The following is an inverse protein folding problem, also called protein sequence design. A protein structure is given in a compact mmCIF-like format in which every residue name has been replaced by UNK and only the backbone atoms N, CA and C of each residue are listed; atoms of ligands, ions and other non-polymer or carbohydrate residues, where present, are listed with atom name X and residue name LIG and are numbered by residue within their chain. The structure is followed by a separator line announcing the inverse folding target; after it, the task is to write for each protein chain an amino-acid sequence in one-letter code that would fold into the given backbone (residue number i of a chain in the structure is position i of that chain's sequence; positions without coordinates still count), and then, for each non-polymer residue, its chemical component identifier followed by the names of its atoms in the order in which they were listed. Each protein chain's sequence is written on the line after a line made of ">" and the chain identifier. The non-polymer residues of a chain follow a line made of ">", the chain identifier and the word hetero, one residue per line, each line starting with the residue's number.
data_IF_785838670079
#
_entry.id   IF_785838670079
#
_cell.length_a   1.000
_cell.length_b   1.000
_cell.length_c   1.000
_cell.angle_alpha   90.00
_cell.angle_beta   90.00
_cell.angle_gamma   90.00
#
_symmetry.space_group_name_H-M   'P 1'
#
loop_
_entity.id
_entity.type
_entity.pdbx_description
1 polymer ?
#
# COMPACT_ATOMS: atom_id res chain seq x y z
N UNK A 1 -4.31 -19.57 1.03
CA UNK A 1 -4.36 -18.00 1.09
C UNK A 1 -3.65 -17.36 1.97
N UNK A 2 -2.60 -16.95 1.37
CA UNK A 2 -1.24 -15.75 1.55
C UNK A 2 -2.15 -14.56 2.15
N UNK A 3 -2.01 -13.91 3.15
CA UNK A 3 -2.19 -12.12 3.39
C UNK A 3 -0.91 -11.46 3.34
N UNK A 4 -0.76 -10.68 2.83
CA UNK A 4 0.03 -9.38 3.42
C UNK A 4 -0.76 -8.03 3.86
N UNK A 5 -0.28 -8.02 4.79
CA UNK A 5 -0.57 -6.30 5.51
C UNK A 5 0.35 -5.86 4.86
N UNK A 6 -0.35 -4.53 4.53
CA UNK A 6 0.82 -3.44 3.74
C UNK A 6 0.36 -1.69 4.01
N UNK A 7 0.83 -1.00 4.74
CA UNK A 7 0.78 0.48 4.66
C UNK A 7 1.18 1.36 4.33
N UNK A 8 0.37 2.27 3.75
CA UNK A 8 1.37 3.27 2.69
C UNK A 8 1.29 4.41 3.58
N UNK A 9 3.09 4.78 3.25
CA UNK A 9 3.11 5.80 4.18
C UNK A 9 3.64 6.80 3.62
N UNK A 10 3.38 7.17 2.31
CA UNK A 10 4.18 8.51 1.63
C UNK A 10 2.65 8.27 -0.13
N UNK A 11 2.11 9.76 0.23
CA UNK A 11 1.52 10.38 -0.93
C UNK A 11 2.21 11.15 -2.09
N UNK A 12 1.82 11.39 -3.16
CA UNK A 12 1.70 12.44 -3.81
C UNK A 12 0.43 13.44 -3.50
N UNK A 13 0.77 15.06 -3.89
CA UNK A 13 -0.33 16.05 -3.45
C UNK A 13 -1.79 15.41 -4.63
N UNK A 14 -1.67 14.79 -5.58
CA UNK A 14 -2.09 14.06 -6.24
C UNK A 14 -2.86 12.93 -6.05
N UNK A 15 -2.52 12.81 -4.30
CA UNK A 15 -2.51 10.94 -4.01
C UNK A 15 -2.03 9.76 -4.76
N UNK A 16 -1.66 10.08 -5.75
CA UNK A 16 -0.11 8.78 -5.84
C UNK A 16 0.59 8.22 -4.83
N UNK A 17 0.26 7.08 -4.38
CA UNK A 17 1.14 6.36 -3.98
C UNK A 17 2.61 6.43 -4.52
N UNK A 18 3.71 6.88 -3.09
CA UNK A 18 4.81 6.85 -3.59
C UNK A 18 5.53 5.74 -2.87
N UNK A 19 5.40 5.52 -1.26
CA UNK A 19 6.34 4.62 -0.44
C UNK A 19 5.10 3.80 0.65
N UNK A 20 5.61 2.73 0.63
CA UNK A 20 5.11 2.05 1.55
C UNK A 20 5.38 0.94 2.16
N UNK A 21 5.18 0.01 3.11
CA UNK A 21 5.95 -0.44 4.24
C UNK A 21 5.07 -1.59 4.53
N UNK A 22 5.53 -3.11 4.15
CA UNK A 22 5.02 -4.25 4.97
C UNK A 22 4.89 -4.60 6.25
N UNK A 23 4.12 -4.87 6.61
CA UNK A 23 3.90 -4.87 8.01
C UNK A 23 3.62 -6.21 8.62
N UNK A 24 3.54 -6.91 7.46
CA UNK A 24 3.21 -8.84 7.72
C UNK A 24 3.33 -9.15 6.01
N UNK A 25 4.33 -9.69 5.61
CA UNK A 25 4.66 -10.06 4.76
C UNK A 25 4.17 -11.30 4.47
N UNK A 26 4.73 -12.45 3.50
CA UNK A 26 4.98 -14.02 2.96
C UNK A 26 6.34 -13.80 2.69
N UNK A 27 6.28 -14.28 1.34
CA UNK A 27 7.49 -14.57 0.38
C UNK A 27 8.17 -13.01 -0.30
N UNK A 28 9.33 -12.94 -0.64
CA UNK A 28 9.80 -11.92 -1.24
C UNK A 28 8.65 -11.65 -2.84
N UNK A 29 8.74 -12.25 -3.49
CA UNK A 29 7.69 -12.28 -4.63
C UNK A 29 6.77 -11.81 -4.12
N UNK A 30 5.98 -12.44 -3.49
CA UNK A 30 4.24 -11.93 -3.32
C UNK A 30 4.25 -10.85 -2.60
N UNK A 31 5.56 -10.56 -1.72
CA UNK A 31 5.57 -8.93 -1.05
C UNK A 31 5.81 -8.27 -2.62
N UNK A 32 7.16 -8.30 -3.36
CA UNK A 32 6.89 -7.58 -4.48
C UNK A 32 5.82 -7.26 -5.06
N UNK A 33 4.90 -8.15 -5.04
CA UNK A 33 3.24 -8.02 -6.07
C UNK A 33 2.59 -7.34 -5.76
N UNK A 34 2.47 -7.47 -3.83
CA UNK A 34 1.68 -6.62 -2.82
C UNK A 34 2.05 -5.54 -3.14
N UNK A 35 2.79 -4.76 -3.30
CA UNK A 35 3.60 -3.17 -3.29
C UNK A 35 3.12 -2.78 -4.91
N UNK A 36 3.51 -3.85 -5.76
CA UNK A 36 3.12 -3.07 -7.36
C UNK A 36 1.83 -3.42 -7.44
N UNK A 37 0.97 -3.36 -6.76
CA UNK A 37 -0.39 -3.54 -6.88
C UNK A 37 -0.79 -2.19 -6.02
N UNK A 38 -0.44 -2.08 -5.50
CA UNK A 38 -0.59 -0.84 -4.26
C UNK A 38 -0.33 0.33 -4.86
N UNK A 39 0.82 0.29 -5.40
CA UNK A 39 1.26 1.63 -6.26
C UNK A 39 0.63 2.06 -7.72
N UNK A 40 0.02 0.90 -8.15
CA UNK A 40 -0.84 1.09 -9.33
C UNK A 40 -2.39 1.73 -9.21
N UNK A 41 -2.82 2.14 -7.84
CA UNK A 41 -3.79 2.29 -7.91
C UNK A 41 -3.72 3.75 -8.12
N UNK A 42 -4.47 4.64 -9.05
CA UNK A 42 -4.16 6.04 -9.69
C UNK A 42 -4.25 7.02 -8.56
N UNK A 43 -5.08 7.39 -8.05
CA UNK A 43 -5.49 8.51 -7.12
C UNK A 43 -6.30 7.66 -5.61
N UNK A 44 -5.29 8.44 -4.24
CA UNK A 44 -6.00 8.25 -3.24
C UNK A 44 -6.75 9.72 -2.64
N UNK A 45 -7.23 9.24 -1.55
CA UNK A 45 -7.38 10.35 -0.68
C UNK A 45 -6.18 10.72 0.45
N UNK A 46 -6.01 11.81 0.31
CA UNK A 46 -4.74 12.61 1.43
C UNK A 46 -5.28 13.62 1.84
N UNK A 47 -4.55 13.68 3.19
CA UNK A 47 -5.04 14.70 4.50
C UNK A 47 -3.79 15.18 4.45
N UNK A 48 -4.56 16.90 4.75
CA UNK A 48 -3.93 17.54 4.86
C UNK A 48 -2.92 17.93 6.64
N UNK A 49 -1.97 17.76 7.31
CA UNK A 49 -1.96 17.95 8.81
C UNK A 49 -0.37 18.99 8.35
N UNK A 50 -0.61 20.18 9.12
CA UNK A 50 0.33 20.78 9.75
C UNK A 50 1.31 21.60 8.59
N UNK A 51 0.57 21.81 7.31
CA UNK A 51 1.43 21.81 6.26
C UNK A 51 1.71 20.74 5.19
N UNK A 52 1.81 19.33 5.98
CA UNK A 52 2.35 18.49 4.97
C UNK A 52 1.30 17.65 4.73
N UNK A 53 1.76 16.51 3.56
CA UNK A 53 0.49 15.69 3.00
C UNK A 53 1.15 14.75 3.77
N UNK A 54 -0.32 13.34 4.45
CA UNK A 54 0.15 12.29 4.82
C UNK A 54 -1.13 11.70 4.08
N UNK A 55 -0.69 10.37 3.91
CA UNK A 55 -1.89 9.08 4.04
C UNK A 55 -2.89 9.11 4.77
N UNK A 56 -3.64 8.75 4.52
CA UNK A 56 -4.94 7.93 5.83
C UNK A 56 -4.01 7.35 6.11
N UNK A 57 -4.16 7.08 7.81
CA UNK A 57 -3.39 5.92 8.24
C UNK A 57 -4.33 4.16 8.40
N UNK A 58 -4.41 3.81 7.16
CA UNK A 58 -4.99 2.50 6.86
C UNK A 58 -4.24 1.66 7.13
N UNK A 59 -4.20 0.14 6.99
CA UNK A 59 -3.21 -1.07 6.65
C UNK A 59 -4.69 -1.96 5.63
N UNK A 60 -4.36 -2.39 4.67
CA UNK A 60 -4.52 -3.01 3.58
C UNK A 60 -3.86 -4.45 3.59
N UNK A 61 -4.88 -5.12 3.96
CA UNK A 61 -5.00 -6.46 3.85
C UNK A 61 -5.17 -7.08 2.28
N UNK A 62 -4.30 -7.90 2.14
CA UNK A 62 -3.73 -8.28 0.39
C UNK A 62 -3.81 -9.90 0.27
N UNK A 63 -4.65 -10.34 -0.46
CA UNK A 63 -4.76 -11.66 -0.40
C UNK A 63 -4.25 -12.19 -1.51
N UNK A 64 -3.56 -13.12 -1.47
CA UNK A 64 -3.24 -14.26 -2.42
C UNK A 64 -3.77 -15.47 -2.64
N UNK A 65 -4.14 -15.87 -3.87
CA UNK A 65 -4.81 -17.44 -3.71
C UNK A 65 -4.09 -18.20 -5.03
N UNK A 66 -3.68 -19.13 -4.81
CA UNK A 66 -3.29 -19.82 -6.60
C UNK A 66 -4.48 -19.57 -7.44
N UNK A 67 -4.20 -19.79 -8.51
CA UNK A 67 -4.92 -19.87 -9.57
C UNK A 67 -5.23 -21.59 -9.56
N UNK A 68 -6.63 -22.01 -9.75
CA UNK A 68 -6.92 -23.38 -9.34
C UNK A 68 -6.05 -23.84 -10.90
#
# INVERSE_FOLDING_TARGET
>A
MIRVYVRVTGVSEEGKVKEVEILRGADSLINLEAIRVLKSIPEWDVIYRRGKIEPPNYIYPISFRKPE
#
